data_IF_989866733344
#
_entry.id   IF_989866733344
#
_cell.length_a   1.000
_cell.length_b   1.000
_cell.length_c   1.000
_cell.angle_alpha   90.00
_cell.angle_beta   90.00
_cell.angle_gamma   90.00
#
_symmetry.space_group_name_H-M   'P 1'
#
loop_
_entity.id
_entity.type
_entity.pdbx_description
1 polymer ?
#
# COMPACT_ATOMS: atom_id res chain seq x y z
N UNK A 1 -31.76 -16.78 43.31
CA UNK A 1 -30.76 -15.63 42.13
C UNK A 1 -29.75 -15.71 42.67
N UNK A 2 -28.93 -17.27 41.58
CA UNK A 2 -27.37 -17.20 42.01
C UNK A 2 -26.84 -15.84 41.69
N UNK A 3 -25.97 -14.76 41.80
CA UNK A 3 -25.38 -14.23 41.31
C UNK A 3 -24.72 -14.95 40.61
N UNK A 4 -23.94 -15.10 39.35
CA UNK A 4 -22.85 -15.27 38.23
C UNK A 4 -22.15 -14.13 38.41
N UNK A 5 -21.29 -14.87 39.01
CA UNK A 5 -19.61 -13.92 39.40
C UNK A 5 -19.33 -13.25 38.06
N UNK A 6 -19.24 -11.72 37.80
CA UNK A 6 -18.43 -11.14 36.73
C UNK A 6 -16.99 -11.07 36.75
N UNK A 7 -16.36 -12.35 36.41
CA UNK A 7 -15.33 -12.41 36.26
C UNK A 7 -15.13 -11.45 35.01
N UNK A 8 -14.14 -10.19 35.07
CA UNK A 8 -14.31 -9.34 34.31
C UNK A 8 -14.02 -9.45 33.01
N UNK A 9 -14.68 -10.03 32.32
CA UNK A 9 -15.03 -10.11 30.64
C UNK A 9 -14.46 -9.00 30.15
N UNK A 10 -13.43 -9.10 29.43
CA UNK A 10 -12.69 -7.79 28.82
C UNK A 10 -13.19 -7.12 27.55
N UNK A 11 -13.24 -6.14 27.43
CA UNK A 11 -13.91 -5.51 26.37
C UNK A 11 -13.38 -5.46 25.13
N UNK A 12 -14.36 -5.77 23.88
CA UNK A 12 -13.81 -5.60 22.79
C UNK A 12 -14.64 -4.18 22.37
N UNK A 13 -13.41 -3.53 21.34
CA UNK A 13 -14.31 -1.97 20.79
C UNK A 13 -13.62 -2.80 19.47
N UNK A 14 -14.81 -1.94 18.33
CA UNK A 14 -14.83 -1.68 17.25
C UNK A 14 -14.73 -0.72 16.77
N UNK A 15 -14.21 -0.14 15.72
CA UNK A 15 -13.89 1.58 15.28
C UNK A 15 -14.26 1.16 13.63
N UNK A 16 -15.35 2.41 13.30
CA UNK A 16 -15.52 3.15 12.17
C UNK A 16 -14.63 4.38 11.76
N UNK A 17 -13.30 4.67 10.72
CA UNK A 17 -12.79 5.46 11.14
C UNK A 17 -12.88 6.32 9.67
N UNK A 18 -13.11 7.87 10.28
CA UNK A 18 -13.44 9.11 9.37
C UNK A 18 -11.85 10.26 9.40
N UNK A 19 -11.95 10.91 8.99
CA UNK A 19 -10.96 11.50 8.41
C UNK A 19 -10.86 12.96 9.63
N UNK A 20 -12.03 13.34 10.31
CA UNK A 20 -11.98 14.13 10.88
C UNK A 20 -12.67 13.67 12.14
N UNK A 21 -13.22 12.36 12.85
CA UNK A 21 -13.41 11.92 13.84
C UNK A 21 -13.73 10.29 13.39
N UNK A 22 -13.59 9.32 14.57
CA UNK A 22 -13.92 8.17 14.55
C UNK A 22 -15.43 7.86 15.85
N UNK A 23 -15.95 6.32 14.96
CA UNK A 23 -16.87 5.99 15.77
C UNK A 23 -16.43 4.45 16.22
N UNK A 24 -16.66 4.57 17.53
CA UNK A 24 -16.42 3.47 18.38
C UNK A 24 -17.69 2.68 19.08
N UNK A 25 -17.76 1.41 19.14
CA UNK A 25 -18.58 0.74 19.80
C UNK A 25 -17.75 -0.47 20.93
N UNK A 26 -17.98 -0.42 22.12
CA UNK A 26 -17.95 -1.33 22.61
C UNK A 26 -18.69 -2.64 23.04
N UNK A 27 -18.26 -3.34 23.02
CA UNK A 27 -19.02 -4.91 23.30
C UNK A 27 -18.45 -5.68 24.58
N UNK A 28 -19.18 -6.50 25.51
CA UNK A 28 -18.86 -7.10 26.47
C UNK A 28 -18.21 -8.54 25.47
N UNK A 29 -17.77 -9.60 26.53
CA UNK A 29 -17.37 -10.69 26.04
C UNK A 29 -18.26 -11.90 25.20
N UNK A 30 -19.60 -11.99 26.15
CA UNK A 30 -21.03 -12.27 25.34
C UNK A 30 -21.54 -11.33 24.07
N UNK A 31 -20.66 -10.36 23.43
CA UNK A 31 -20.99 -9.42 22.39
C UNK A 31 -22.14 -8.67 22.66
N UNK A 32 -22.30 -8.27 23.70
CA UNK A 32 -23.73 -7.57 24.00
C UNK A 32 -23.22 -6.21 23.96
N UNK A 33 -23.81 -4.91 23.24
CA UNK A 33 -23.33 -3.50 23.21
C UNK A 33 -23.41 -2.98 24.61
N UNK A 34 -22.56 -2.16 24.66
CA UNK A 34 -22.41 -1.52 25.94
C UNK A 34 -22.22 -0.14 26.05
N UNK A 35 -22.23 0.79 24.61
CA UNK A 35 -22.52 1.67 24.72
C UNK A 35 -21.46 1.94 23.04
N UNK A 36 -21.59 3.39 22.55
CA UNK A 36 -21.33 4.00 21.36
C UNK A 36 -20.77 5.31 21.55
N UNK A 37 -19.49 5.64 21.19
CA UNK A 37 -18.93 6.86 21.32
C UNK A 37 -18.46 7.13 20.01
N UNK A 38 -18.11 8.52 19.67
CA UNK A 38 -17.81 9.78 18.76
C UNK A 38 -16.26 10.79 19.15
N UNK A 39 -15.21 9.98 18.77
CA UNK A 39 -13.92 10.64 18.91
C UNK A 39 -13.57 11.85 17.65
N UNK A 40 -12.93 12.63 18.22
CA UNK A 40 -12.28 13.41 17.00
C UNK A 40 -10.74 12.72 17.19
N UNK A 41 -9.96 12.68 15.86
CA UNK A 41 -9.16 12.56 15.25
C UNK A 41 -7.93 13.42 16.02
N UNK A 42 -8.18 13.18 17.37
CA UNK A 42 -6.59 14.18 18.05
C UNK A 42 -6.24 13.16 19.18
N UNK A 43 -5.16 13.34 19.56
CA UNK A 43 -4.57 12.59 20.96
C UNK A 43 -5.62 12.02 22.09
N UNK A 44 -5.68 13.48 22.50
CA UNK A 44 -6.91 14.13 23.82
C UNK A 44 -8.36 12.40 23.42
N UNK A 45 -8.55 12.67 22.23
CA UNK A 45 -9.85 12.07 21.18
C UNK A 45 -9.42 10.26 21.70
N UNK A 46 -8.24 9.89 21.30
CA UNK A 46 -8.00 8.60 21.91
C UNK A 46 -7.92 8.30 23.02
N UNK A 47 -6.96 8.80 23.80
CA UNK A 47 -7.27 9.20 25.83
C UNK A 47 -8.31 8.78 25.93
N UNK A 48 -9.60 9.45 25.80
CA UNK A 48 -10.89 10.02 26.20
C UNK A 48 -11.33 8.31 25.68
N UNK A 49 -11.23 7.91 24.50
CA UNK A 49 -11.83 6.71 24.07
C UNK A 49 -11.50 5.38 25.02
N UNK A 50 -10.00 5.23 25.05
CA UNK A 50 -9.73 4.44 25.89
C UNK A 50 -10.06 4.35 27.52
N UNK A 51 -10.20 5.76 27.78
CA UNK A 51 -10.71 5.77 29.00
C UNK A 51 -12.37 5.21 29.41
N UNK A 52 -13.33 5.96 28.40
CA UNK A 52 -14.67 5.25 28.17
C UNK A 52 -14.22 3.57 28.28
N UNK A 53 -13.56 3.14 27.74
CA UNK A 53 -13.66 1.64 27.62
C UNK A 53 -13.24 0.98 28.62
N UNK A 54 -12.51 1.41 29.26
CA UNK A 54 -12.21 1.00 30.87
C UNK A 54 -12.98 0.96 31.56
N UNK A 55 -13.78 1.71 31.51
CA UNK A 55 -15.05 2.28 32.42
C UNK A 55 -16.23 1.33 32.24
N UNK A 56 -15.66 0.24 31.25
CA UNK A 56 -16.58 -0.77 31.25
C UNK A 56 -16.29 -2.46 31.20
N UNK A 57 -14.99 -2.11 31.79
CA UNK A 57 -13.84 -3.16 31.77
C UNK A 57 -12.56 -3.12 31.45
N UNK A 58 -11.93 -3.84 31.83
CA UNK A 58 -10.22 -3.91 31.03
C UNK A 58 -10.64 -4.04 29.44
N UNK A 59 -9.74 -2.88 28.48
CA UNK A 59 -9.60 -3.10 27.15
C UNK A 59 -8.44 -4.40 26.11
N UNK A 60 -9.55 -5.35 26.23
CA UNK A 60 -8.53 -6.30 25.66
C UNK A 60 -7.80 -6.29 23.90
N UNK A 61 -9.05 -5.66 23.09
CA UNK A 61 -8.77 -5.48 22.03
C UNK A 61 -9.56 -4.66 21.27
N UNK A 62 -9.06 -4.30 20.36
CA UNK A 62 -9.79 -3.38 18.98
C UNK A 62 -9.38 -3.89 17.33
N UNK A 63 -10.82 -3.71 16.91
CA UNK A 63 -10.67 -4.19 15.70
C UNK A 63 -10.93 -2.77 15.02
N UNK A 64 -10.37 -2.48 14.02
CA UNK A 64 -10.31 -1.22 13.40
C UNK A 64 -10.29 -1.65 11.83
N UNK A 65 -11.14 -0.92 11.08
CA UNK A 65 -11.06 -0.78 9.57
C UNK A 65 -10.07 0.73 9.10
N UNK A 66 -9.54 0.16 8.24
CA UNK A 66 -8.24 1.21 7.69
C UNK A 66 -7.26 1.75 8.61
N UNK A 67 -6.24 0.66 9.28
CA UNK A 67 -5.54 0.41 10.60
C UNK A 67 -4.37 1.39 9.25
N UNK A 68 -4.53 1.14 7.88
CA UNK A 68 -3.07 2.23 7.34
C UNK A 68 -3.52 3.79 6.56
N UNK A 69 -4.45 4.23 6.86
CA UNK A 69 -5.21 5.32 6.78
C UNK A 69 -5.75 6.08 7.54
N UNK A 70 -7.35 6.15 7.49
CA UNK A 70 -7.32 7.33 8.64
C UNK A 70 -7.51 7.05 10.01
N UNK A 71 -7.40 5.44 10.29
CA UNK A 71 -6.95 4.53 11.47
C UNK A 71 -5.79 4.36 12.24
N UNK A 72 -4.94 5.12 10.80
CA UNK A 72 -3.27 4.93 11.30
C UNK A 72 -3.06 5.59 12.99
N UNK A 73 -3.15 7.11 13.09
CA UNK A 73 -2.71 7.40 14.70
C UNK A 73 -3.63 6.58 15.66
N UNK A 74 -4.86 6.47 15.63
CA UNK A 74 -5.09 5.53 16.98
C UNK A 74 -4.59 3.72 16.35
N UNK A 75 -4.40 3.07 15.59
CA UNK A 75 -3.65 1.91 15.94
C UNK A 75 -2.10 1.84 16.33
N UNK A 76 -1.64 3.54 16.23
CA UNK A 76 -0.03 3.59 16.81
C UNK A 76 -0.47 3.80 18.52
N UNK A 77 -1.71 4.84 19.27
CA UNK A 77 -1.66 5.09 20.28
C UNK A 77 -2.49 4.01 21.35
N UNK A 78 -3.37 2.99 20.39
CA UNK A 78 -3.69 1.45 21.03
C UNK A 78 -2.70 0.68 21.67
N UNK A 79 -1.67 0.36 20.00
CA UNK A 79 -0.95 -0.63 20.17
C UNK A 79 0.43 0.35 21.32
N UNK A 80 1.10 1.17 21.17
CA UNK A 80 1.89 1.93 22.82
C UNK A 80 1.66 1.77 24.01
N UNK A 81 -0.19 1.94 23.85
CA UNK A 81 -0.66 1.27 25.19
C UNK A 81 -0.73 -0.18 25.54
N UNK A 82 -0.16 -0.96 24.71
CA UNK A 82 -0.65 -2.57 25.05
C UNK A 82 -1.44 -3.18 24.81
N UNK A 83 -2.08 -2.50 24.05
CA UNK A 83 -3.96 -3.29 23.43
C UNK A 83 -3.56 -3.55 22.20
N UNK A 84 -4.71 -4.82 22.25
CA UNK A 84 -4.12 -5.67 20.57
C UNK A 84 -4.93 -5.22 19.89
N UNK A 85 -4.20 -4.87 18.51
CA UNK A 85 -5.69 -3.95 17.47
C UNK A 85 -5.34 -4.94 16.34
N UNK A 86 -6.64 -5.26 16.10
CA UNK A 86 -6.47 -6.28 14.62
C UNK A 86 -7.08 -5.29 13.46
N UNK A 87 -6.76 -5.27 12.57
CA UNK A 87 -7.15 -5.20 11.19
C UNK A 87 -8.35 -5.35 10.73
N UNK A 88 -9.73 -4.71 10.22
CA UNK A 88 -10.79 -5.43 9.55
C UNK A 88 -10.68 -5.05 8.23
N UNK A 89 -11.37 -5.88 7.42
CA UNK A 89 -11.46 -5.77 6.17
C UNK A 89 -12.75 -5.39 6.29
N UNK A 90 -13.32 -4.48 5.16
CA UNK A 90 -14.41 -3.47 5.04
C UNK A 90 -15.73 -4.98 4.70
N UNK A 91 -16.87 -4.36 5.62
CA UNK A 91 -17.69 -5.26 5.71
C UNK A 91 -18.12 -6.09 4.26
N UNK A 92 -18.64 -7.16 3.69
CA UNK A 92 -18.98 -7.61 2.60
C UNK A 92 -20.59 -6.95 2.24
N UNK A 93 -20.33 -6.55 0.93
CA UNK A 93 -21.53 -5.69 0.84
C UNK A 93 -23.26 -6.36 1.29
N UNK A 94 -23.11 -7.77 1.46
CA UNK A 94 -24.44 -8.45 1.62
C UNK A 94 -24.55 -8.63 2.74
N UNK A 95 -23.75 -8.37 3.85
CA UNK A 95 -23.58 -7.83 5.49
C UNK A 95 -24.10 -6.41 5.83
N UNK A 96 -23.79 -5.58 4.96
CA UNK A 96 -24.44 -4.42 4.36
C UNK A 96 -26.02 -4.09 4.38
N UNK A 97 -26.40 -5.17 3.78
CA UNK A 97 -27.88 -5.26 2.97
C UNK A 97 -28.28 -5.75 3.73
N UNK A 98 -28.54 -6.03 4.98
CA UNK A 98 -29.36 -7.14 5.95
C UNK A 98 -29.34 -6.35 7.43
N UNK A 99 -27.95 -5.22 7.51
CA UNK A 99 -28.24 -4.46 9.15
C UNK A 99 -28.26 -2.78 8.86
N UNK A 100 -28.45 -2.95 7.15
CA UNK A 100 -28.43 -1.39 6.78
C UNK A 100 -27.01 -0.46 6.96
N UNK A 101 -26.59 0.54 6.82
CA UNK A 101 -25.19 1.30 6.46
C UNK A 101 -25.40 2.31 7.47
N UNK A 102 -24.60 2.49 8.88
CA UNK A 102 -24.09 3.52 9.55
C UNK A 102 -22.60 3.14 10.12
N UNK A 103 -22.67 4.09 10.30
CA UNK A 103 -20.79 4.37 11.51
C UNK A 103 -21.45 3.26 12.39
N UNK A 104 -22.03 3.57 13.74
CA UNK A 104 -21.93 2.76 14.57
C UNK A 104 -21.98 1.21 14.32
N UNK A 105 -22.99 1.15 13.29
CA UNK A 105 -23.26 -0.09 12.94
C UNK A 105 -21.74 -1.15 12.06
N UNK A 106 -21.19 -0.61 11.18
CA UNK A 106 -19.91 -0.31 10.82
C UNK A 106 -18.80 -1.30 11.99
N UNK A 107 -18.85 0.17 13.06
CA UNK A 107 -17.95 -0.54 14.22
C UNK A 107 -18.51 -1.81 14.84
N UNK A 108 -19.75 -1.60 14.99
CA UNK A 108 -20.04 -3.07 15.87
C UNK A 108 -19.70 -4.04 14.91
N UNK A 109 -19.53 -4.04 13.56
CA UNK A 109 -19.30 -5.53 12.99
C UNK A 109 -18.01 -5.75 13.15
N UNK A 110 -17.03 -4.27 13.13
CA UNK A 110 -15.53 -4.33 13.43
C UNK A 110 -15.58 -4.98 14.84
N UNK A 111 -16.14 -4.51 15.85
CA UNK A 111 -16.05 -5.46 17.58
C UNK A 111 -16.49 -6.96 17.25
N UNK A 112 -17.71 -7.36 16.16
CA UNK A 112 -17.77 -8.75 16.08
C UNK A 112 -17.15 -9.46 15.26
N UNK A 113 -16.63 -9.31 14.55
CA UNK A 113 -15.71 -9.70 13.88
C UNK A 113 -14.02 -10.00 14.51
N UNK A 114 -13.91 -9.04 15.54
CA UNK A 114 -12.13 -9.41 16.48
C UNK A 114 -13.14 -10.09 17.67
N UNK A 115 -14.29 -10.56 18.16
CA UNK A 115 -14.67 -11.35 19.53
C UNK A 115 -15.12 -12.84 18.50
N UNK A 116 -15.35 -12.99 17.52
CA UNK A 116 -15.53 -14.46 16.50
C UNK A 116 -14.16 -14.54 16.55
N UNK A 117 -13.10 -13.83 16.89
CA UNK A 117 -11.97 -14.88 16.02
C UNK A 117 -12.03 -14.35 14.60
N UNK A 118 -13.21 -14.10 13.53
CA UNK A 118 -13.00 -13.27 12.33
C UNK A 118 -11.59 -12.63 11.91
N UNK A 119 -11.47 -11.63 12.65
CA UNK A 119 -10.64 -10.65 12.04
C UNK A 119 -9.07 -11.37 13.00
N UNK A 120 -8.30 -11.36 11.87
CA UNK A 120 -6.92 -11.91 12.09
C UNK A 120 -5.84 -11.30 11.79
N UNK A 121 -5.99 -10.33 11.18
CA UNK A 121 -4.91 -9.18 10.41
C UNK A 121 -4.50 -8.52 11.77
N UNK A 122 -2.93 -8.37 11.94
CA UNK A 122 -2.74 -7.79 12.21
C UNK A 122 -2.08 -6.67 11.84
N UNK A 123 -2.38 -5.21 12.26
CA UNK A 123 -1.96 -3.98 11.49
C UNK A 123 -0.29 -3.83 11.07
N UNK A 124 0.15 -2.70 9.98
CA UNK A 124 1.51 -2.57 10.32
C UNK A 124 2.08 -1.80 11.50
N UNK A 125 3.49 -2.19 11.53
CA UNK A 125 3.75 -0.99 12.77
C UNK A 125 3.13 0.33 12.09
N UNK A 126 4.01 0.88 10.77
CA UNK A 126 4.00 2.36 10.28
C UNK A 126 4.33 3.36 11.20
N UNK A 127 5.80 3.00 11.73
CA UNK A 127 6.25 3.45 13.10
C UNK A 127 8.06 3.74 12.52
N UNK A 128 7.88 2.47 11.57
CA UNK A 128 9.93 2.54 11.19
C UNK A 128 9.86 2.70 9.81
N UNK A 129 11.25 2.40 9.68
CA UNK A 129 11.83 2.45 8.21
C UNK A 129 10.92 1.89 7.05
N UNK A 130 10.35 1.16 6.81
CA UNK A 130 8.91 1.04 5.96
C UNK A 130 8.76 2.09 5.71
N UNK A 131 7.93 2.51 6.34
CA UNK A 131 6.81 3.83 6.83
C UNK A 131 7.61 5.43 6.28
N UNK A 132 8.78 5.36 6.11
CA UNK A 132 9.90 6.42 5.69
C UNK A 132 9.75 5.84 3.99
N UNK A 133 10.15 4.84 3.59
CA UNK A 133 9.87 4.42 2.62
C UNK A 133 9.10 4.37 1.63
N UNK A 134 7.38 4.41 2.59
CA UNK A 134 6.54 4.00 1.83
C UNK A 134 5.66 5.83 1.74
N UNK A 135 6.30 6.50 2.61
CA UNK A 135 5.94 8.26 2.98
C UNK A 135 6.99 8.94 1.18
N UNK A 136 7.85 8.87 1.26
CA UNK A 136 8.87 9.03 0.08
C UNK A 136 8.24 8.65 -0.81
N UNK A 137 7.96 7.15 -1.40
CA UNK A 137 7.97 6.70 -2.28
C UNK A 137 6.64 6.93 -2.76
N UNK A 138 5.38 7.63 -2.16
CA UNK A 138 3.84 8.20 -2.85
C UNK A 138 4.31 9.05 -3.37
N UNK A 139 5.25 10.11 -2.32
CA UNK A 139 5.45 11.41 -3.03
C UNK A 139 6.09 11.05 -4.44
N UNK A 140 7.35 10.45 -4.37
CA UNK A 140 7.57 10.45 -6.20
C UNK A 140 6.55 9.73 -6.89
N UNK A 141 5.68 8.78 -7.02
CA UNK A 141 4.92 8.23 -7.52
C UNK A 141 3.44 9.96 -8.13
N UNK A 142 3.62 10.28 -6.51
CA UNK A 142 2.42 11.55 -7.19
C UNK A 142 3.44 12.44 -8.89
N UNK A 143 4.31 12.60 -8.35
CA UNK A 143 5.76 13.59 -8.76
C UNK A 143 5.64 12.81 -10.32
N UNK A 144 6.47 11.39 -10.73
CA UNK A 144 6.58 10.88 -11.95
C UNK A 144 4.98 10.93 -12.39
N UNK A 145 3.43 10.84 -12.46
CA UNK A 145 2.64 11.17 -12.64
C UNK A 145 2.33 12.40 -13.08
N UNK A 146 2.78 13.06 -12.15
CA UNK A 146 2.79 14.87 -13.18
C UNK A 146 3.56 15.41 -13.99
N UNK A 147 4.60 14.38 -13.57
CA UNK A 147 5.77 14.79 -14.90
C UNK A 147 5.26 14.00 -16.17
N UNK A 148 5.04 12.99 -16.12
CA UNK A 148 4.15 12.75 -17.26
C UNK A 148 3.16 13.51 -18.14
N UNK A 149 1.82 13.70 -16.96
CA UNK A 149 0.89 14.61 -17.79
C UNK A 149 1.69 15.67 -18.04
N UNK A 150 2.71 16.58 -17.85
CA UNK A 150 3.29 17.58 -17.91
C UNK A 150 3.52 17.34 -19.48
N UNK A 151 4.42 16.64 -19.81
CA UNK A 151 4.68 15.91 -21.18
C UNK A 151 4.08 15.98 -21.89
N UNK A 152 2.73 15.24 -21.97
CA UNK A 152 1.81 14.91 -22.55
C UNK A 152 0.76 16.33 -23.03
N UNK A 153 0.51 17.34 -22.03
CA UNK A 153 0.48 18.77 -22.04
C UNK A 153 1.39 19.40 -22.92
N UNK A 154 2.62 19.46 -22.53
CA UNK A 154 3.12 19.98 -23.88
C UNK A 154 3.25 19.80 -25.14
N UNK A 155 3.63 18.43 -25.11
CA UNK A 155 3.06 17.54 -26.83
C UNK A 155 1.82 18.31 -26.96
N UNK A 156 0.52 18.53 -26.80
CA UNK A 156 -0.64 18.50 -27.49
C UNK A 156 -0.26 20.20 -27.21
N UNK A 157 -0.21 21.16 -26.87
CA UNK A 157 0.17 22.37 -27.07
C UNK A 157 0.70 22.36 -28.29
N UNK A 158 1.75 21.43 -28.81
CA UNK A 158 2.89 21.78 -29.69
C UNK A 158 2.00 21.28 -30.89
N UNK A 159 0.88 20.01 -30.95
CA UNK A 159 0.02 20.36 -31.95
C UNK A 159 -0.98 21.36 -32.48
N UNK A 160 -1.15 22.22 -31.81
CA UNK A 160 -2.55 23.37 -31.88
C UNK A 160 -1.38 24.53 -32.24
N UNK A 161 0.31 24.72 -31.50
CA UNK A 161 0.99 25.73 -32.16
C UNK A 161 0.82 26.30 -33.70
N UNK A 162 0.88 27.76 -33.49
CA UNK A 162 1.23 28.28 -34.87
C UNK A 162 2.28 27.52 -35.73
N UNK A 163 1.64 27.01 -37.47
CA UNK A 163 3.24 26.76 -37.81
C UNK A 163 4.43 26.96 -38.06
N UNK A 164 5.04 27.67 -37.74
CA UNK A 164 5.85 28.31 -37.54
C UNK A 164 6.89 27.70 -36.16
N UNK A 165 6.32 28.06 -35.16
CA UNK A 165 6.76 27.60 -33.59
C UNK A 165 6.49 25.70 -33.98
N UNK A 166 5.66 25.38 -34.22
CA UNK A 166 5.58 24.11 -34.63
C UNK A 166 6.32 23.00 -35.31
N UNK A 167 6.73 23.96 -36.86
CA UNK A 167 7.69 23.48 -37.51
C UNK A 167 9.05 23.55 -37.07
N UNK A 168 9.37 24.68 -36.40
CA UNK A 168 10.61 24.47 -35.30
C UNK A 168 11.44 23.52 -34.31
N UNK A 169 10.01 22.99 -33.53
CA UNK A 169 10.06 22.30 -32.74
C UNK A 169 9.83 20.41 -33.13
N UNK A 170 8.68 20.22 -34.01
CA UNK A 170 8.67 18.99 -35.14
C UNK A 170 9.33 18.14 -35.19
N UNK A 171 9.65 16.52 -34.43
CA UNK A 171 10.73 15.74 -34.46
C UNK A 171 11.83 15.59 -33.25
N UNK A 172 11.58 17.02 -32.13
CA UNK A 172 12.60 17.28 -31.76
C UNK A 172 12.78 15.82 -30.60
N UNK A 173 13.25 15.18 -29.77
CA UNK A 173 13.27 14.34 -28.69
C UNK A 173 12.71 15.27 -27.61
N UNK A 174 11.75 14.53 -26.51
CA UNK A 174 10.98 14.94 -25.57
C UNK A 174 12.05 15.69 -24.68
N UNK A 175 13.29 14.90 -24.49
CA UNK A 175 14.46 16.30 -23.46
C UNK A 175 14.87 17.20 -24.35
N UNK A 176 15.32 17.10 -25.87
CA UNK A 176 15.24 18.69 -26.86
C UNK A 176 14.31 19.58 -26.72
N UNK A 177 12.93 19.00 -26.67
CA UNK A 177 12.09 20.23 -26.91
C UNK A 177 12.27 20.64 -25.25
N UNK A 178 12.04 19.62 -24.05
CA UNK A 178 11.50 20.45 -22.63
C UNK A 178 12.91 21.68 -22.85
N UNK A 179 14.04 21.32 -22.88
CA UNK A 179 15.77 22.01 -23.01
C UNK A 179 14.94 23.71 -23.67
N UNK A 180 14.71 23.24 -25.31
CA UNK A 180 14.22 24.20 -25.85
C UNK A 180 13.47 25.17 -25.39
N UNK A 181 12.47 24.52 -25.42
CA UNK A 181 11.27 25.32 -24.57
C UNK A 181 11.07 26.12 -23.25
N UNK A 182 11.76 25.08 -22.37
CA UNK A 182 11.75 25.88 -21.01
C UNK A 182 12.59 27.10 -21.20
N UNK A 183 13.22 27.37 -22.46
CA UNK A 183 14.31 28.83 -22.50
C UNK A 183 13.75 29.70 -23.33
N UNK A 184 12.21 29.80 -23.90
CA UNK A 184 11.22 31.03 -24.24
C UNK A 184 11.58 31.90 -23.64
N UNK A 185 11.13 32.99 -24.33
CA UNK A 185 11.46 34.30 -23.83
C UNK A 185 9.96 35.47 -24.56
N UNK A 186 9.05 34.63 -24.15
CA UNK A 186 7.66 35.17 -24.81
C UNK A 186 7.08 36.31 -24.04
N UNK A 187 7.90 37.31 -23.36
CA UNK A 187 7.46 38.87 -22.58
C UNK A 187 6.82 38.17 -21.54
N UNK A 188 6.34 39.38 -20.67
CA UNK A 188 5.39 39.43 -19.37
C UNK A 188 4.02 39.07 -20.08
N UNK A 189 3.92 40.19 -21.30
CA UNK A 189 2.56 40.08 -21.31
C UNK A 189 2.24 40.16 -22.91
N UNK A 190 1.73 38.59 -23.24
CA UNK A 190 1.70 37.83 -24.54
C UNK A 190 0.76 39.08 -25.42
N UNK A 191 1.25 39.27 -26.60
CA UNK A 191 0.65 40.36 -27.50
C UNK A 191 -0.78 39.49 -28.64
N UNK A 192 0.26 38.34 -29.06
CA UNK A 192 -0.55 37.22 -29.86
C UNK A 192 -0.60 36.09 -29.41
N UNK A 193 -1.05 34.96 -30.74
CA UNK A 193 -1.22 33.66 -29.99
C UNK A 193 -0.17 32.63 -30.20
N UNK A 194 1.09 33.26 -31.04
CA UNK A 194 2.28 32.91 -30.59
C UNK A 194 3.12 32.91 -29.44
N UNK A 195 3.14 34.34 -28.94
CA UNK A 195 3.69 34.59 -27.36
C UNK A 195 2.99 33.76 -26.59
N UNK A 196 1.56 33.77 -26.52
CA UNK A 196 1.08 33.20 -25.64
C UNK A 196 1.24 31.67 -25.17
N UNK A 197 1.27 30.80 -26.50
CA UNK A 197 1.92 29.66 -26.88
C UNK A 197 3.32 29.21 -26.14
N UNK A 198 3.73 30.19 -26.94
CA UNK A 198 5.39 29.95 -25.79
C UNK A 198 5.43 30.55 -25.03
N UNK A 199 4.46 31.19 -24.28
CA UNK A 199 4.58 31.40 -22.42
C UNK A 199 3.91 30.03 -21.88
N UNK A 200 2.76 29.67 -22.62
CA UNK A 200 1.98 28.25 -21.73
C UNK A 200 3.05 27.17 -22.06
N UNK A 201 4.29 26.87 -23.39
CA UNK A 201 4.59 25.79 -23.36
C UNK A 201 5.97 25.85 -22.23
N UNK A 202 6.68 27.09 -22.34
CA UNK A 202 7.43 27.17 -20.93
C UNK A 202 7.08 26.96 -19.91
N UNK A 203 5.89 27.22 -19.34
CA UNK A 203 5.24 27.17 -18.07
C UNK A 203 5.67 25.74 -18.04
N UNK A 204 4.97 24.84 -19.08
CA UNK A 204 4.78 23.25 -18.88
C UNK A 204 6.46 22.65 -18.85
N UNK A 205 6.92 23.06 -19.78
CA UNK A 205 8.37 22.66 -19.56
C UNK A 205 9.33 22.82 -18.30
N UNK A 206 9.22 24.24 -18.18
CA UNK A 206 9.71 24.09 -16.61
C UNK A 206 9.33 23.57 -15.25
N UNK A 207 8.24 23.40 -15.22
CA UNK A 207 7.01 22.44 -14.26
C UNK A 207 7.93 20.80 -14.96
N UNK A 208 7.72 20.53 -15.64
CA UNK A 208 8.89 18.89 -16.42
C UNK A 208 9.70 18.75 -15.31
N UNK A 209 10.66 19.88 -15.82
CA UNK A 209 12.23 20.07 -15.26
C UNK A 209 12.02 19.63 -13.61
N UNK A 210 11.64 20.91 -12.99
CA UNK A 210 11.44 20.80 -11.62
C UNK A 210 10.85 19.68 -10.67
N UNK A 211 9.72 18.68 -11.44
CA UNK A 211 9.57 17.40 -11.18
C UNK A 211 10.45 16.34 -11.30
N UNK A 212 11.48 16.63 -12.84
CA UNK A 212 12.73 15.90 -12.62
C UNK A 212 13.61 16.23 -11.50
N UNK A 213 13.73 17.23 -11.11
CA UNK A 213 14.66 17.46 -9.93
C UNK A 213 14.30 16.71 -8.44
N UNK A 214 12.85 17.25 -8.66
CA UNK A 214 12.24 16.25 -7.28
C UNK A 214 12.19 14.96 -7.31
N UNK A 215 12.11 13.79 -8.31
CA UNK A 215 11.99 12.61 -8.27
C UNK A 215 13.12 12.34 -8.12
N UNK A 216 14.36 12.70 -8.62
CA UNK A 216 15.68 12.68 -8.57
C UNK A 216 16.05 12.60 -6.88
N UNK A 217 15.68 13.54 -6.28
CA UNK A 217 15.84 13.83 -4.92
C UNK A 217 15.37 12.43 -4.44
N UNK A 218 13.90 12.37 -4.42
CA UNK A 218 13.17 11.59 -3.87
C UNK A 218 13.90 10.18 -3.87
N UNK A 219 14.31 10.15 -5.21
CA UNK A 219 14.96 8.23 -5.75
C UNK A 219 16.27 8.20 -5.16
N UNK A 220 16.67 9.15 -4.52
CA UNK A 220 18.26 9.61 -3.67
C UNK A 220 18.39 8.52 -2.49
N UNK A 221 17.32 9.46 -1.73
CA UNK A 221 16.79 9.32 -0.40
C UNK A 221 16.20 7.62 -0.68
N UNK A 222 15.06 7.60 -1.24
CA UNK A 222 14.90 6.02 -1.28
C UNK A 222 16.37 4.73 -1.80
N UNK A 223 17.08 5.27 -2.61
CA UNK A 223 17.94 4.20 -2.76
C UNK A 223 18.65 4.05 -1.59
N UNK A 224 19.20 5.21 -0.47
CA UNK A 224 19.44 4.73 0.59
C UNK A 224 18.69 4.36 1.31
N UNK A 225 17.60 4.30 1.89
CA UNK A 225 16.67 3.45 3.00
C UNK A 225 16.52 2.37 2.79
N UNK A 226 16.25 2.07 1.48
CA UNK A 226 16.07 0.50 0.78
C UNK A 226 17.00 0.05 0.81
N UNK A 227 18.44 0.23 0.70
CA UNK A 227 19.68 -0.33 0.81
C UNK A 227 20.07 -0.65 2.02
N UNK A 228 19.94 0.12 3.28
CA UNK A 228 19.90 0.24 4.90
C UNK A 228 18.85 -0.63 5.07
N UNK A 229 17.71 -0.49 5.14
CA UNK A 229 16.88 -1.55 5.66
C UNK A 229 17.05 -2.78 4.85
N UNK A 230 17.05 -3.35 3.95
CA UNK A 230 16.77 -4.63 3.47
C UNK A 230 17.80 -4.89 2.18
N UNK A 231 19.33 -4.42 2.26
CA UNK A 231 20.27 -4.64 1.45
C UNK A 231 20.22 -6.35 0.77
N UNK A 232 19.97 -6.95 1.84
CA UNK A 232 19.92 -8.74 0.80
C UNK A 232 19.09 -8.86 0.10
N UNK A 233 17.52 -7.83 0.19
CA UNK A 233 16.71 -8.43 -0.86
C UNK A 233 17.36 -7.68 -2.26
N UNK A 234 17.86 -6.20 -2.05
CA UNK A 234 18.47 -5.50 -3.38
C UNK A 234 19.53 -6.10 -3.89
N UNK A 235 20.13 -7.10 -3.38
CA UNK A 235 20.98 -7.79 -3.56
C UNK A 235 20.32 -8.85 -4.30
N UNK A 236 19.67 -9.19 -4.43
CA UNK A 236 18.70 -10.97 -5.45
C UNK A 236 18.56 -10.18 -6.83
N UNK A 237 18.97 -11.08 -7.77
CA UNK A 237 18.65 -10.79 -9.15
C UNK A 237 17.38 -10.45 -9.56
N UNK A 238 17.31 -9.51 -10.26
CA UNK A 238 15.90 -8.67 -10.65
C UNK A 238 15.36 -7.66 -9.70
N UNK A 239 15.74 -8.05 -8.28
CA UNK A 239 15.09 -6.73 -7.52
C UNK A 239 15.91 -5.25 -7.58
N UNK A 240 15.40 -4.43 -8.08
CA UNK A 240 16.21 -3.16 -7.94
C UNK A 240 15.41 -2.50 -6.65
N UNK A 241 15.42 -1.08 -5.96
CA UNK A 241 14.89 -0.43 -5.21
C UNK A 241 13.48 -0.12 -5.58
N UNK A 242 12.89 0.46 -6.09
CA UNK A 242 11.47 0.52 -6.33
C UNK A 242 10.89 -0.54 -6.19
N UNK A 243 11.03 -2.27 -6.42
CA UNK A 243 10.98 -3.15 -6.09
C UNK A 243 10.82 -4.05 -4.68
N UNK A 244 12.23 -3.49 -4.10
CA UNK A 244 12.23 -3.57 -2.89
C UNK A 244 11.50 -3.17 -2.23
N UNK A 245 11.27 -1.58 -2.33
CA UNK A 245 10.76 -0.76 -1.35
C UNK A 245 8.88 -1.21 -1.70
N UNK A 246 8.54 -1.66 -3.00
CA UNK A 246 7.27 -2.03 -2.70
C UNK A 246 6.91 -3.47 -1.81
N UNK A 247 7.87 -4.29 -1.83
CA UNK A 247 7.61 -5.52 -1.16
C UNK A 247 8.04 -5.39 0.34
N UNK A 248 8.69 -4.02 0.48
CA UNK A 248 8.70 -4.14 1.90
C UNK A 248 7.77 -3.34 2.69
N UNK A 249 7.01 -1.72 1.93
CA UNK A 249 5.42 -1.92 1.74
C UNK A 249 4.49 -2.56 2.14
N UNK A 250 4.34 -3.46 1.54
CA UNK A 250 3.66 -4.60 1.53
C UNK A 250 3.42 -6.13 2.86
N UNK A 251 4.89 -5.96 3.52
CA UNK A 251 4.90 -6.53 4.44
C UNK A 251 5.32 -5.91 5.57
N UNK A 252 5.37 -4.51 5.78
CA UNK A 252 5.17 -3.38 6.56
C UNK A 252 6.35 -3.80 7.65
N UNK A 253 6.70 -2.68 8.33
CA UNK A 253 8.01 -2.55 9.38
C UNK A 253 7.80 -4.19 10.65
N UNK A 254 6.92 -4.56 10.55
CA UNK A 254 6.58 -5.93 11.61
C UNK A 254 6.04 -7.21 10.98
N UNK A 255 7.11 -7.06 9.89
CA UNK A 255 7.26 -8.60 9.16
C UNK A 255 6.80 -9.87 9.94
N UNK A 256 7.12 -9.75 10.86
CA UNK A 256 6.52 -11.22 12.02
C UNK A 256 4.74 -11.59 12.00
N UNK A 257 3.91 -10.25 11.49
CA UNK A 257 2.64 -10.14 11.55
C UNK A 257 2.26 -11.27 9.90
N UNK A 258 3.29 -11.62 9.05
CA UNK A 258 3.31 -12.86 8.19
C UNK A 258 3.20 -13.92 8.46
N UNK A 259 2.46 -14.97 8.85
CA UNK A 259 2.10 -16.18 9.47
C UNK A 259 3.42 -16.85 9.17
N UNK A 260 3.36 -17.14 7.51
CA UNK A 260 4.29 -17.82 6.85
C UNK A 260 4.53 -17.44 5.48
N UNK A 261 5.16 -18.11 4.67
CA UNK A 261 5.25 -18.22 2.97
C UNK A 261 4.23 -18.03 2.40
N UNK A 262 2.75 -18.61 2.69
CA UNK A 262 1.36 -18.82 2.18
C UNK A 262 0.70 -17.41 2.39
N UNK A 263 1.01 -17.01 3.81
CA UNK A 263 0.25 -16.06 3.96
C UNK A 263 0.96 -14.57 2.92
N UNK A 264 2.45 -14.60 2.88
CA UNK A 264 2.32 -13.44 2.07
C UNK A 264 2.47 -13.97 0.26
N UNK A 265 2.32 -14.62 0.16
CA UNK A 265 1.80 -14.97 -0.98
C UNK A 265 0.46 -14.60 -1.77
N UNK A 266 -0.30 -14.90 -0.21
CA UNK A 266 -1.93 -14.38 -0.22
C UNK A 266 -2.06 -12.96 -0.61
N UNK A 267 -1.09 -12.33 0.35
CA UNK A 267 -0.98 -10.62 0.62
C UNK A 267 -0.17 -10.68 -0.94
N UNK A 268 0.53 -10.94 -2.09
CA UNK A 268 1.12 -10.74 -3.04
C UNK A 268 -0.02 -10.97 -4.62
N UNK A 269 -1.26 -11.47 -3.80
CA UNK A 269 -1.93 -12.16 -4.75
C UNK A 269 -1.52 -13.10 -5.90
N UNK A 270 -0.51 -13.67 -5.16
CA UNK A 270 0.18 -15.14 -6.28
C UNK A 270 0.00 -16.19 -5.40
N UNK A 271 -0.79 -16.61 -4.40
CA UNK A 271 -1.14 -17.91 -4.15
C UNK A 271 -2.30 -18.61 -5.00
N UNK A 272 -1.98 -19.75 -5.51
CA UNK A 272 -3.33 -20.19 -6.48
C UNK A 272 -4.65 -20.33 -5.52
N UNK A 273 -5.83 -19.99 -5.69
CA UNK A 273 -7.09 -20.08 -5.07
C UNK A 273 -7.74 -21.54 -5.63
N UNK A 274 -7.86 -22.74 -4.50
CA UNK A 274 -8.41 -23.81 -5.22
C UNK A 274 -9.85 -23.33 -5.84
N UNK A 275 -10.31 -23.70 -7.06
CA UNK A 275 -11.65 -23.66 -7.72
C UNK A 275 -11.82 -25.52 -8.43
N UNK A 276 -11.76 -26.41 -7.76
CA UNK A 276 -11.72 -27.65 -7.79
C UNK A 276 -13.55 -28.13 -7.47
N UNK A 277 -13.93 -28.89 -8.53
CA UNK A 277 -15.15 -29.30 -8.17
C UNK A 277 -15.05 -31.03 -8.44
N UNK A 278 -15.49 -32.02 -7.76
CA UNK A 278 -15.47 -33.13 -8.09
C UNK A 278 -14.09 -34.01 -8.56
N UNK A 279 -13.92 -34.78 -9.56
CA UNK A 279 -12.77 -34.81 -10.39
C UNK A 279 -11.95 -34.46 -10.82
N UNK A 280 -12.35 -33.05 -10.91
CA UNK A 280 -11.40 -31.92 -11.31
C UNK A 280 -10.59 -30.91 -10.76
N UNK A 281 -8.93 -30.96 -10.64
CA UNK A 281 -8.52 -30.17 -9.84
C UNK A 281 -8.05 -28.85 -10.39
N UNK A 282 -8.54 -27.78 -10.21
CA UNK A 282 -8.62 -26.43 -10.62
C UNK A 282 -7.90 -25.61 -9.80
N UNK A 283 -7.32 -24.24 -10.38
CA UNK A 283 -6.72 -22.97 -9.57
C UNK A 283 -7.33 -21.86 -10.47
N UNK A 284 -7.97 -20.94 -9.53
CA UNK A 284 -8.05 -19.39 -9.95
C UNK A 284 -7.00 -18.37 -9.68
N UNK A 285 -6.82 -17.46 -10.07
CA UNK A 285 -6.30 -16.54 -9.64
C UNK A 285 -6.48 -16.00 -8.81
N UNK A 286 -6.11 -15.62 -7.81
CA UNK A 286 -5.84 -14.78 -6.48
C UNK A 286 -6.48 -12.94 -6.89
N UNK A 287 -7.44 -12.52 -7.25
CA UNK A 287 -7.84 -11.31 -7.53
C UNK A 287 -7.42 -10.28 -6.50
N UNK A 288 -7.38 -10.74 -5.02
CA UNK A 288 -7.20 -9.90 -3.76
C UNK A 288 -5.83 -10.24 -3.40
N UNK A 289 -5.78 -9.02 -2.87
CA UNK A 289 -4.19 -8.57 -2.31
C UNK A 289 -3.73 -7.43 -2.86
N UNK A 290 -2.26 -7.40 -2.36
CA UNK A 290 -1.48 -6.01 -2.81
C UNK A 290 -0.98 -5.90 -4.45
N UNK A 291 -1.58 -5.08 -4.94
CA UNK A 291 -1.24 -4.64 -6.60
C UNK A 291 -0.37 -4.49 -6.74
N UNK A 292 0.85 -3.45 -5.68
CA UNK A 292 2.03 -3.18 -6.31
C UNK A 292 2.89 -4.31 -5.55
N UNK A 293 2.62 -4.95 -4.76
CA UNK A 293 3.43 -6.13 -4.69
C UNK A 293 3.36 -7.18 -5.81
N UNK A 294 1.99 -7.42 -6.09
CA UNK A 294 2.33 -8.43 -7.52
C UNK A 294 2.98 -7.78 -8.70
N UNK A 295 2.68 -6.41 -8.70
CA UNK A 295 3.40 -5.80 -9.76
C UNK A 295 4.75 -6.06 -9.93
N UNK A 296 5.57 -5.88 -8.79
CA UNK A 296 6.84 -5.83 -8.23
C UNK A 296 7.17 -7.39 -8.77
N UNK A 297 6.43 -8.31 -7.89
CA UNK A 297 7.07 -9.45 -8.10
C UNK A 297 6.58 -9.60 -9.95
N UNK A 298 6.19 -9.30 -10.53
CA UNK A 298 5.98 -9.63 -11.99
C UNK A 298 7.02 -8.81 -12.85
N UNK A 299 7.42 -7.64 -12.47
CA UNK A 299 8.97 -7.19 -13.07
C UNK A 299 9.72 -7.61 -12.47
N UNK A 300 10.01 -8.74 -11.45
CA UNK A 300 11.45 -9.70 -11.17
C UNK A 300 11.48 -10.75 -12.08
N UNK A 301 10.11 -11.15 -11.91
CA UNK A 301 10.19 -12.42 -12.90
C UNK A 301 10.08 -11.95 -14.87
N UNK A 302 9.79 -10.40 -15.09
CA UNK A 302 10.35 -10.66 -16.41
C UNK A 302 12.11 -10.11 -16.57
N UNK A 303 12.31 -9.41 -15.51
CA UNK A 303 14.01 -9.44 -15.71
C UNK A 303 14.80 -10.59 -15.32
N UNK A 304 14.41 -11.64 -14.43
CA UNK A 304 14.91 -12.79 -14.68
C UNK A 304 14.42 -13.47 -15.83
N UNK A 305 13.62 -13.87 -16.57
CA UNK A 305 13.27 -14.51 -17.91
C UNK A 305 14.57 -13.87 -18.57
N UNK A 306 14.80 -12.52 -18.62
CA UNK A 306 16.06 -12.03 -19.76
C UNK A 306 17.06 -12.35 -18.98
N UNK A 307 17.58 -12.40 -17.87
CA UNK A 307 18.97 -12.63 -17.30
C UNK A 307 19.18 -13.63 -17.03
N UNK A 308 18.73 -14.23 -15.68
CA UNK A 308 19.13 -15.25 -15.26
C UNK A 308 18.82 -16.85 -15.91
N UNK A 309 19.75 -17.24 -15.99
CA UNK A 309 20.16 -18.56 -17.34
C UNK A 309 18.67 -19.67 -16.41
N UNK A 310 18.92 -19.76 -14.57
CA UNK A 310 17.88 -20.85 -14.32
C UNK A 310 16.20 -20.68 -14.71
N UNK A 311 16.26 -19.57 -14.78
CA UNK A 311 14.70 -18.78 -15.20
C UNK A 311 14.82 -19.34 -16.68
N UNK A 312 15.58 -19.11 -17.46
CA UNK A 312 15.49 -19.40 -18.72
C UNK A 312 15.11 -20.36 -19.34
N UNK A 313 16.15 -21.26 -18.34
CA UNK A 313 16.11 -23.07 -18.57
C UNK A 313 14.86 -23.50 -17.85
N UNK A 314 14.00 -23.19 -16.91
CA UNK A 314 12.72 -23.26 -16.45
C UNK A 314 11.70 -22.74 -17.28
N UNK A 315 11.66 -21.65 -18.32
CA UNK A 315 10.59 -20.81 -18.85
C UNK A 315 11.44 -22.18 -20.51
N UNK A 316 11.66 -22.20 -21.22
CA UNK A 316 12.06 -23.46 -22.12
C UNK A 316 11.05 -24.55 -21.43
N UNK A 317 11.17 -25.18 -20.03
CA UNK A 317 11.19 -26.45 -20.05
C UNK A 317 9.82 -26.55 -20.00
N UNK A 318 8.88 -25.54 -19.50
CA UNK A 318 7.46 -25.57 -19.09
C UNK A 318 6.77 -24.83 -20.55
N UNK A 319 7.31 -24.42 -21.25
CA UNK A 319 7.35 -24.00 -22.81
C UNK A 319 7.06 -25.65 -23.62
N UNK A 320 7.68 -26.18 -23.85
CA UNK A 320 7.84 -27.38 -24.11
C UNK A 320 7.00 -28.03 -23.85
N UNK A 321 6.33 -28.09 -22.25
CA UNK A 321 5.48 -28.93 -21.64
C UNK A 321 3.93 -28.38 -22.38
N UNK A 322 4.05 -27.29 -23.21
CA UNK A 322 2.69 -26.56 -23.62
C UNK A 322 1.88 -25.55 -22.82
N UNK A 323 2.89 -25.31 -21.49
CA UNK A 323 2.41 -23.63 -20.59
C UNK A 323 3.11 -22.69 -21.44
N UNK A 324 1.92 -21.81 -21.25
CA UNK A 324 1.86 -20.32 -21.76
C UNK A 324 2.26 -19.33 -21.00
N UNK A 325 3.09 -18.18 -21.99
CA UNK A 325 3.81 -16.82 -20.72
C UNK A 325 3.31 -17.02 -19.79
N UNK A 326 2.05 -16.95 -19.73
CA UNK A 326 0.79 -15.98 -18.88
C UNK A 326 1.46 -17.30 -17.52
N UNK A 327 0.76 -18.12 -18.04
CA UNK A 327 0.88 -19.60 -16.82
C UNK A 327 2.22 -19.52 -16.11
N UNK A 328 3.50 -19.54 -17.00
CA UNK A 328 5.21 -19.74 -16.65
C UNK A 328 5.09 -18.53 -15.95
N UNK A 329 5.13 -17.11 -16.04
CA UNK A 329 5.15 -16.38 -15.06
C UNK A 329 4.60 -15.95 -14.32
N UNK A 330 2.98 -16.56 -14.09
CA UNK A 330 2.18 -17.09 -12.68
C UNK A 330 3.03 -18.00 -11.40
N UNK A 331 3.62 -19.40 -11.85
CA UNK A 331 4.23 -19.99 -11.61
C UNK A 331 5.43 -19.14 -10.83
N UNK A 332 6.42 -18.44 -11.92
CA UNK A 332 7.65 -17.94 -11.22
C UNK A 332 7.47 -16.50 -10.37
N UNK A 333 6.05 -15.86 -10.25
CA UNK A 333 6.36 -14.74 -9.29
C UNK A 333 5.75 -15.96 -7.68
N UNK A 334 5.21 -16.52 -7.98
CA UNK A 334 4.97 -17.91 -6.75
C UNK A 334 6.44 -18.27 -6.04
N UNK A 335 7.38 -18.58 -6.82
CA UNK A 335 8.73 -19.22 -6.69
C UNK A 335 9.30 -17.21 -6.11
N UNK A 336 9.30 -16.97 -6.76
CA UNK A 336 10.31 -15.73 -6.38
C UNK A 336 9.30 -15.13 -4.59
N UNK A 337 8.40 -15.27 -5.03
CA UNK A 337 7.43 -14.71 -3.32
C UNK A 337 8.27 -15.34 -2.38
N UNK A 338 8.14 -16.76 -2.81
CA UNK A 338 8.86 -17.50 -1.55
C UNK A 338 10.54 -17.34 -1.26
N UNK A 339 11.24 -16.71 -2.33
CA UNK A 339 12.40 -16.45 -2.09
C UNK A 339 12.14 -14.85 -1.13
N UNK A 340 11.91 -14.19 -1.41
CA UNK A 340 12.01 -12.70 -1.10
C UNK A 340 11.39 -12.75 0.35
N UNK A 341 10.40 -13.77 0.57
CA UNK A 341 9.54 -13.86 2.39
C UNK A 341 10.47 -14.49 3.03
N UNK A 342 11.76 -15.54 2.55
CA UNK A 342 12.73 -15.95 3.46
C UNK A 342 13.93 -14.70 3.67
N UNK A 343 13.69 -13.83 3.19
CA UNK A 343 14.50 -12.82 3.46
C UNK A 343 13.77 -11.66 4.29
N UNK A 344 12.83 -11.50 3.46
CA UNK A 344 12.32 -10.76 4.66
C UNK A 344 11.83 -11.05 6.31
N UNK A 345 12.13 -12.46 6.27
CA UNK A 345 11.91 -12.97 7.92
C UNK A 345 13.12 -13.16 8.12
N UNK A 346 14.37 -13.22 7.58
CA UNK A 346 15.19 -12.95 8.40
C UNK A 346 16.06 -11.50 8.40
N UNK A 347 15.11 -10.96 7.66
CA UNK A 347 15.41 -8.95 8.49
C UNK A 347 14.73 -9.18 10.03
N UNK A 348 13.10 -9.51 9.71
CA UNK A 348 12.66 -9.24 11.21
C UNK A 348 13.65 -9.81 12.70
N UNK A 349 14.50 -11.05 12.27
CA UNK A 349 14.71 -11.97 13.57
C UNK A 349 16.33 -10.76 13.69
N UNK A 350 16.75 -10.06 13.03
CA UNK A 350 17.93 -9.58 13.10
C UNK A 350 17.33 -7.96 14.18
N UNK A 351 16.06 -7.43 13.79
CA UNK A 351 16.11 -6.01 14.49
C UNK A 351 15.81 -6.61 16.02
N UNK A 352 16.27 -5.65 17.16
CA UNK A 352 16.26 -5.86 17.94
C UNK A 352 14.56 -5.48 18.18
N UNK A 353 14.07 -5.99 19.80
CA UNK A 353 13.03 -5.63 20.21
C UNK A 353 12.69 -4.64 20.59
N UNK A 354 11.37 -3.63 19.88
CA UNK A 354 11.74 -2.42 19.88
C UNK A 354 11.05 -2.46 21.37
N UNK A 355 11.78 -2.05 22.49
CA UNK A 355 11.62 -2.14 23.90
C UNK A 355 10.76 -0.78 24.02
N UNK A 356 9.21 -0.88 24.75
CA UNK A 356 8.26 0.13 24.13
C UNK A 356 8.37 0.85 25.26
N UNK A 357 8.71 2.07 25.29
CA UNK A 357 9.01 3.29 25.87
C UNK A 357 7.83 3.45 27.14
#
# INVERSE_FOLDING_TARGET
MRCIPTDAVGITLGVDTHKDFHVAVALDGLGRRLGTLSIPTTRSGYEKLAEWANGFGPLESVGIEGTGSFGAGLTRFLRSEGTRVFEVDRPKRRDQYRSGKSDPIDAELAARAVLAGTATGRPKGADGEVEMIRTLRVTRRSAVKARAQAINQLKNLLITAPEGLRSELRGLSTAKLVAKVSEFRPGTNPSDVEAATKFAMRSVARRHQRLSEEISELEEQLDRLVAEAAPELVAMEGVGTDTAASLLIAAGDNSERLKDEAAFAHLCGVAPIPASSGKSVRHRLNRHGNRDANRALYVVALCRMSRDERTRTYVAKRTAEGNTKKEIIRCLKRYIAREIYRVLASLSLNKPPILAP
#
